data_IF_750152032950
#
_entry.id   IF_750152032950
#
_cell.length_a   1.000
_cell.length_b   1.000
_cell.length_c   1.000
_cell.angle_alpha   90.00
_cell.angle_beta   90.00
_cell.angle_gamma   90.00
#
_symmetry.space_group_name_H-M   'P 1'
#
loop_
_entity.id
_entity.type
_entity.pdbx_description
1 polymer ?
#
# COMPACT_ATOMS: atom_id res chain seq x y z
N UNK A 1 -17.32 -13.56 1.03
CA UNK A 1 -15.75 -13.36 1.53
C UNK A 1 -16.08 -12.20 2.95
N UNK A 2 -15.49 -12.02 3.18
CA UNK A 2 -15.48 -11.63 4.53
C UNK A 2 -15.20 -10.47 4.72
N UNK A 3 -14.87 -9.56 5.59
CA UNK A 3 -14.47 -8.17 5.76
C UNK A 3 -12.77 -7.61 5.74
N UNK A 4 -12.38 -9.00 6.57
CA UNK A 4 -10.85 -8.84 6.90
C UNK A 4 -10.31 -9.64 5.96
N UNK A 5 -10.47 -11.00 5.58
CA UNK A 5 -10.36 -11.58 3.60
C UNK A 5 -10.02 -10.40 2.70
N UNK A 6 -11.43 -9.62 2.36
CA UNK A 6 -11.54 -8.32 1.49
C UNK A 6 -10.14 -7.21 1.64
N UNK A 7 -9.97 -6.71 3.28
CA UNK A 7 -9.16 -5.82 3.21
C UNK A 7 -7.54 -6.62 2.96
N UNK A 8 -8.00 -7.89 3.63
CA UNK A 8 -6.24 -8.48 2.84
C UNK A 8 -5.76 -8.99 1.22
N UNK A 9 -7.01 -9.23 1.01
CA UNK A 9 -7.08 -8.71 -0.91
C UNK A 9 -6.68 -7.07 -1.19
N UNK A 10 -7.30 -6.55 -0.76
CA UNK A 10 -6.45 -4.91 -0.81
C UNK A 10 -5.14 -4.48 -0.62
N UNK A 11 -4.75 -5.25 0.17
CA UNK A 11 -3.32 -4.93 0.66
C UNK A 11 -2.40 -6.12 -0.53
N UNK A 12 -2.87 -6.94 -0.80
CA UNK A 12 -2.39 -7.70 -1.44
C UNK A 12 -1.98 -7.70 -2.96
N UNK A 13 -3.16 -6.77 -3.47
CA UNK A 13 -3.40 -6.01 -4.58
C UNK A 13 -1.94 -4.85 -5.00
N UNK A 14 -1.89 -4.28 -3.46
CA UNK A 14 -0.95 -3.32 -2.99
C UNK A 14 0.39 -3.71 -3.90
N UNK A 15 0.76 -4.94 -3.02
CA UNK A 15 1.59 -5.87 -3.28
C UNK A 15 2.18 -6.05 -4.41
N UNK A 16 1.35 -6.79 -5.34
CA UNK A 16 1.63 -7.54 -6.80
C UNK A 16 1.61 -5.94 -7.11
N UNK A 17 0.87 -4.89 -7.47
CA UNK A 17 1.00 -4.00 -8.16
C UNK A 17 2.20 -3.51 -7.93
N UNK A 18 2.86 -3.58 -6.81
CA UNK A 18 3.99 -2.58 -6.58
C UNK A 18 5.38 -3.85 -7.41
N UNK A 19 5.01 -5.43 -6.91
CA UNK A 19 6.18 -5.98 -8.04
C UNK A 19 6.20 -6.14 -9.13
N UNK A 20 4.88 -5.65 -9.63
CA UNK A 20 4.77 -6.14 -11.50
C UNK A 20 4.88 -4.67 -12.27
N UNK A 21 4.84 -3.49 -11.64
CA UNK A 21 5.65 -1.95 -12.16
C UNK A 21 3.88 -2.06 -12.57
N UNK A 22 2.79 -2.09 -11.56
CA UNK A 22 1.74 -1.82 -12.49
C UNK A 22 0.85 -1.25 -11.29
N UNK A 23 0.80 0.13 -12.20
CA UNK A 23 0.85 1.32 -11.21
C UNK A 23 -1.41 1.40 -11.06
N UNK A 24 -2.12 0.44 -11.73
CA UNK A 24 -3.52 0.28 -11.89
C UNK A 24 -4.01 -0.29 -10.97
N UNK A 25 -3.16 -1.33 -10.80
CA UNK A 25 -3.49 -2.79 -9.98
C UNK A 25 -3.20 -1.99 -8.91
N UNK A 26 -2.02 -1.47 -8.60
CA UNK A 26 -1.38 -0.90 -7.18
C UNK A 26 -2.16 0.10 -6.44
N UNK A 27 -3.13 0.86 -7.01
CA UNK A 27 -4.20 1.91 -6.80
C UNK A 27 -5.20 1.64 -7.21
N UNK A 28 -5.59 0.29 -7.25
CA UNK A 28 -6.82 -0.03 -7.75
C UNK A 28 -7.98 0.30 -6.75
N UNK A 29 -7.63 0.27 -5.31
CA UNK A 29 -8.57 0.62 -4.53
C UNK A 29 -8.61 1.98 -3.69
N UNK A 30 -7.63 2.76 -4.23
CA UNK A 30 -7.74 3.68 -3.47
C UNK A 30 -9.27 4.70 -3.58
N UNK A 31 -9.62 5.28 -3.01
CA UNK A 31 -10.77 6.12 -2.76
C UNK A 31 -10.47 7.54 -3.71
N UNK A 32 -10.95 8.04 -4.45
CA UNK A 32 -11.25 9.22 -5.28
C UNK A 32 -10.36 10.00 -4.44
N UNK A 33 -10.92 11.22 -3.46
CA UNK A 33 -9.98 11.63 -2.23
C UNK A 33 -9.20 11.10 -1.55
N UNK A 34 -8.20 9.83 -1.42
CA UNK A 34 -7.53 9.51 -0.82
C UNK A 34 -6.37 10.69 -0.62
N UNK A 35 -5.57 10.43 0.24
CA UNK A 35 -4.24 11.22 0.63
C UNK A 35 -2.87 9.91 1.14
N UNK A 36 -2.22 10.01 0.69
CA UNK A 36 -0.81 9.00 0.77
C UNK A 36 0.47 10.04 1.17
N UNK A 37 0.90 9.73 2.31
CA UNK A 37 2.24 10.04 2.21
C UNK A 37 3.39 9.29 2.44
N UNK A 38 4.65 9.26 1.37
CA UNK A 38 5.33 8.25 0.90
C UNK A 38 6.32 8.49 2.10
N UNK A 39 7.64 7.17 1.84
CA UNK A 39 8.54 7.14 3.06
C UNK A 39 9.42 8.37 2.46
N UNK A 40 9.01 9.42 1.32
CA UNK A 40 10.10 10.34 2.13
C UNK A 40 9.92 11.75 2.29
N UNK A 41 8.55 11.58 3.19
CA UNK A 41 7.72 12.41 4.02
C UNK A 41 6.53 13.82 2.65
N UNK A 42 6.32 12.79 1.28
CA UNK A 42 6.07 13.67 0.43
C UNK A 42 4.39 13.38 0.64
N UNK A 43 3.23 14.24 0.67
CA UNK A 43 2.02 13.98 0.42
C UNK A 43 1.68 14.22 -0.85
N UNK A 44 0.91 13.28 -1.21
CA UNK A 44 0.04 13.29 -2.58
C UNK A 44 -1.46 13.20 -2.06
N UNK A 45 -2.67 13.63 -2.78
CA UNK A 45 -4.06 13.96 -2.99
C UNK A 45 -4.71 13.75 -3.71
N UNK A 46 -5.71 13.00 -3.81
CA UNK A 46 -6.80 12.61 -5.09
C UNK A 46 -6.13 11.45 -6.02
N UNK A 47 -7.17 10.84 -6.40
CA UNK A 47 -6.70 9.41 -6.97
C UNK A 47 -5.95 10.06 -8.60
N UNK A 48 -5.97 10.66 -9.15
CA UNK A 48 -5.34 11.03 -10.37
C UNK A 48 -3.90 11.57 -10.06
N UNK A 49 -3.76 11.97 -9.15
CA UNK A 49 -1.93 12.51 -9.06
C UNK A 49 -1.60 11.67 -8.21
N UNK A 50 -2.10 10.65 -7.26
CA UNK A 50 -1.63 9.31 -6.78
C UNK A 50 -1.45 8.85 -7.94
N UNK A 51 -1.57 8.33 -9.04
CA UNK A 51 -1.64 7.44 -10.03
C UNK A 51 -0.46 7.93 -11.12
N UNK A 52 -0.60 9.26 -11.34
CA UNK A 52 0.62 9.84 -11.64
C UNK A 52 2.32 9.49 -11.44
N UNK A 53 2.55 10.05 -9.75
CA UNK A 53 3.39 9.75 -8.91
C UNK A 53 3.35 8.14 -9.09
N UNK A 54 2.71 7.39 -9.16
CA UNK A 54 2.66 6.07 -9.49
C UNK A 54 3.21 5.38 -9.89
N UNK A 55 2.79 6.49 -11.23
CA UNK A 55 3.20 5.63 -12.92
C UNK A 55 4.64 5.75 -13.29
N UNK A 56 5.21 6.86 -12.51
CA UNK A 56 6.05 7.39 -13.07
C UNK A 56 7.40 7.06 -12.05
N UNK A 57 7.19 6.44 -10.42
CA UNK A 57 7.87 5.90 -9.58
C UNK A 57 8.49 4.49 -10.12
N UNK A 58 6.84 3.60 -10.63
CA UNK A 58 7.29 2.28 -10.82
C UNK A 58 7.74 2.07 -12.29
N UNK A 59 7.86 3.13 -13.24
CA UNK A 59 8.47 2.90 -14.56
C UNK A 59 9.91 3.68 -13.86
N UNK A 60 10.54 4.26 -12.97
CA UNK A 60 11.81 4.81 -12.69
C UNK A 60 12.51 4.21 -12.17
N UNK A 61 12.42 4.96 -10.28
CA UNK A 61 13.56 3.96 -9.28
C UNK A 61 12.57 3.45 -8.80
N UNK A 62 11.75 2.68 -9.28
CA UNK A 62 11.27 1.69 -8.37
C UNK A 62 11.26 0.55 -9.30
N UNK A 63 11.73 0.33 -10.07
CA UNK A 63 11.21 -0.58 -11.59
C UNK A 63 11.71 -1.62 -11.81
N UNK A 64 13.13 -1.77 -9.88
CA UNK A 64 13.86 -3.13 -10.06
C UNK A 64 13.78 -3.41 -8.63
N UNK A 65 12.75 -2.63 -8.10
CA UNK A 65 12.28 -2.91 -6.72
C UNK A 65 11.75 -4.31 -6.62
N UNK A 66 11.59 -4.62 -5.42
CA UNK A 66 10.41 -6.29 -4.80
C UNK A 66 10.42 -5.98 -3.98
N UNK A 67 8.83 -6.15 -2.99
CA UNK A 67 8.89 -6.18 -1.71
C UNK A 67 7.59 -7.15 -1.19
N UNK A 68 7.60 -7.91 0.29
CA UNK A 68 7.15 -8.82 0.50
C UNK A 68 6.16 -7.82 1.71
N UNK A 69 4.79 -7.69 1.50
CA UNK A 69 4.10 -6.74 2.30
C UNK A 69 3.46 -8.22 3.64
N UNK A 70 3.11 -7.23 4.92
CA UNK A 70 2.36 -8.77 6.20
C UNK A 70 1.84 -7.43 6.57
N UNK A 71 0.26 -7.96 6.68
CA UNK A 71 -0.67 -7.11 8.00
C UNK A 71 -0.79 -7.33 9.00
N UNK A 72 -0.26 -7.11 9.69
CA UNK A 72 0.15 -6.93 11.16
C UNK A 72 -0.83 -6.75 11.81
N UNK A 73 -1.66 -5.67 11.30
CA UNK A 73 -3.07 -5.91 12.54
C UNK A 73 -4.38 -5.40 11.51
N UNK A 74 -5.74 -5.63 11.80
CA UNK A 74 -6.99 -4.58 11.39
C UNK A 74 -7.53 -4.92 12.25
N UNK A 75 -7.77 -3.40 12.59
CA UNK A 75 -8.86 -2.99 13.67
C UNK A 75 -9.96 -2.07 13.44
N UNK A 76 -10.99 -2.63 13.52
CA UNK A 76 -12.66 -1.83 13.23
C UNK A 76 -12.78 -0.88 14.24
N UNK A 77 -12.80 0.42 14.03
CA UNK A 77 -13.13 1.45 14.86
C UNK A 77 -14.80 1.93 14.44
N UNK A 78 -15.30 1.59 13.29
CA UNK A 78 -16.30 1.13 12.91
C UNK A 78 -16.69 -0.01 12.26
N UNK A 79 -18.40 -0.01 12.15
CA UNK A 79 -18.33 -1.34 11.17
C UNK A 79 -17.99 -1.02 9.62
N UNK A 80 -17.48 0.08 9.32
CA UNK A 80 -17.08 0.73 7.54
C UNK A 80 -15.95 1.38 7.82
N UNK A 81 -14.94 1.20 8.73
CA UNK A 81 -13.53 1.86 9.26
C UNK A 81 -12.97 1.06 9.48
N UNK A 82 -11.51 0.64 8.77
CA UNK A 82 -10.80 -0.45 9.60
C UNK A 82 -8.95 0.79 9.46
N UNK A 83 -8.58 0.67 10.33
CA UNK A 83 -7.38 0.88 10.50
C UNK A 83 -6.35 -0.49 10.08
N UNK A 84 -5.63 -0.47 9.29
CA UNK A 84 -4.55 -1.52 8.93
C UNK A 84 -3.35 -1.53 8.90
N UNK A 85 -2.32 -2.16 9.81
CA UNK A 85 -0.87 -1.84 9.86
C UNK A 85 0.37 -3.22 8.96
N UNK A 86 0.31 -2.58 8.27
CA UNK A 86 1.03 -3.33 7.52
C UNK A 86 2.77 -2.88 7.61
N UNK A 87 3.84 -4.16 7.16
CA UNK A 87 4.93 -3.91 7.22
C UNK A 87 5.61 -4.65 6.02
N UNK A 88 6.52 -3.99 4.93
CA UNK A 88 6.93 -4.08 4.04
C UNK A 88 8.45 -4.55 4.09
N UNK A 89 9.16 -5.56 3.77
CA UNK A 89 10.12 -6.06 3.15
C UNK A 89 11.17 -6.24 2.04
N UNK A 90 12.36 -5.58 1.74
CA UNK A 90 12.55 -5.40 0.66
C UNK A 90 13.16 -6.90 0.24
N UNK A 91 13.08 -7.73 -1.15
CA UNK A 91 13.41 -8.73 -1.00
C UNK A 91 13.88 -8.64 -2.76
N UNK A 92 14.18 -9.72 -3.53
CA UNK A 92 14.66 -9.90 -4.90
C UNK A 92 13.10 -10.49 -5.51
N UNK A 93 13.74 -10.60 -6.93
CA UNK A 93 12.32 -10.67 -8.00
C UNK A 93 12.14 -12.15 -7.26
N UNK A 94 13.04 -13.25 -6.94
CA UNK A 94 12.41 -14.43 -6.70
C UNK A 94 11.75 -14.45 -5.31
N UNK A 95 11.56 -13.29 -4.55
CA UNK A 95 11.19 -13.19 -3.18
C UNK A 95 11.87 -13.69 -1.76
N UNK A 96 13.31 -13.86 -2.13
CA UNK A 96 14.44 -13.93 -1.28
C UNK A 96 14.46 -12.72 -0.25
N UNK A 97 14.87 -12.45 1.15
CA UNK A 97 14.90 -11.81 1.96
C UNK A 97 16.25 -11.06 1.27
N UNK A 98 16.66 -9.78 1.39
CA UNK A 98 17.52 -8.62 1.25
C UNK A 98 17.78 -7.98 2.50
N UNK A 99 18.62 -8.35 2.47
CA UNK A 99 19.44 -7.92 4.38
C UNK A 99 19.90 -6.04 3.60
N UNK A 100 18.56 -5.26 3.55
CA UNK A 100 18.79 -3.17 3.53
C UNK A 100 18.54 -2.94 4.57
N UNK A 101 19.27 -1.59 4.64
CA UNK A 101 19.31 -1.48 5.90
C UNK A 101 17.64 -0.83 6.52
N UNK A 102 16.50 -1.03 5.73
CA UNK A 102 15.27 -0.35 6.04
C UNK A 102 14.30 -1.27 5.76
N UNK A 103 13.11 -1.37 6.57
CA UNK A 103 12.12 -2.22 6.53
C UNK A 103 11.11 -0.70 6.38
N UNK A 104 9.83 -0.84 5.91
CA UNK A 104 8.84 0.18 5.82
C UNK A 104 7.56 -0.48 6.84
N UNK A 105 6.94 0.91 7.61
CA UNK A 105 5.74 0.31 8.47
C UNK A 105 4.56 1.51 7.38
N UNK A 106 3.87 1.02 7.93
CA UNK A 106 2.47 1.59 7.04
C UNK A 106 1.22 1.66 7.27
N UNK A 107 0.81 2.97 7.61
CA UNK A 107 -0.62 2.62 8.30
C UNK A 107 -1.89 3.07 6.96
N UNK A 108 -2.85 2.24 7.40
CA UNK A 108 -3.53 2.36 5.85
C UNK A 108 -5.12 2.73 7.07
N UNK A 109 -6.00 4.17 6.32
CA UNK A 109 -7.50 3.94 6.61
C UNK A 109 -8.20 3.36 5.27
N UNK A 110 -8.66 2.54 5.86
CA UNK A 110 -9.95 1.94 5.18
C UNK A 110 -11.21 2.14 5.39
N UNK A 111 -11.98 1.97 4.59
CA UNK A 111 -13.44 3.02 4.56
C UNK A 111 -14.50 2.05 3.49
N UNK A 112 -15.44 1.27 4.14
CA UNK A 112 -16.39 0.67 3.17
C UNK A 112 -17.50 1.37 2.83
N UNK A 113 -17.59 1.66 1.61
CA UNK A 113 -18.38 2.25 0.70
C UNK A 113 -19.10 0.89 -0.46
N UNK A 114 -20.34 1.24 -0.65
CA UNK A 114 -21.09 0.38 -1.21
C UNK A 114 -21.03 -1.01 -1.42
N UNK A 115 -19.91 -1.59 -0.62
CA UNK A 115 -20.01 -2.85 -0.38
C UNK A 115 -18.65 -2.94 -0.68
N UNK A 116 -17.68 -2.07 -0.73
CA UNK A 116 -16.32 -2.48 -1.16
C UNK A 116 -15.40 -1.61 -0.60
N UNK A 117 -14.69 -2.15 0.05
CA UNK A 117 -13.16 -1.70 0.58
C UNK A 117 -12.34 -0.72 0.26
N UNK A 118 -12.13 0.52 0.22
CA UNK A 118 -11.38 1.46 -0.51
C UNK A 118 -10.55 2.28 0.90
N UNK A 119 -8.72 2.68 0.43
CA UNK A 119 -8.25 2.78 0.56
C UNK A 119 -8.34 4.68 0.70
N UNK A 120 -9.03 4.82 1.92
CA UNK A 120 -8.84 6.22 2.25
C UNK A 120 -7.48 7.31 2.62
N UNK A 121 -6.69 6.85 3.38
CA UNK A 121 -4.97 7.66 3.38
C UNK A 121 -4.22 6.12 3.41
N UNK A 122 -3.11 6.87 3.54
CA UNK A 122 -2.22 5.67 4.03
C UNK A 122 -1.24 6.78 4.05
N UNK A 123 0.02 5.75 5.25
CA UNK A 123 1.14 6.85 5.09
C UNK A 123 2.10 6.09 5.95
N UNK A 124 3.29 5.93 4.73
CA UNK A 124 4.49 5.05 4.93
C UNK A 124 5.34 5.78 5.61
N UNK A 125 6.35 4.65 6.66
CA UNK A 125 7.41 5.91 7.18
C UNK A 125 8.58 4.80 7.17
N UNK A 126 10.00 4.88 6.49
CA UNK A 126 11.23 3.70 7.25
C UNK A 126 11.46 3.75 7.98
N UNK A 127 11.81 2.46 8.67
CA UNK A 127 12.31 1.87 9.87
C UNK A 127 13.55 1.85 9.96
N UNK A 128 14.28 2.93 10.18
CA UNK A 128 15.72 2.39 10.29
C UNK A 128 16.26 1.09 11.22
N UNK A 129 17.16 0.52 10.46
CA UNK A 129 18.33 -0.44 11.19
C UNK A 129 19.15 -0.49 11.45
#
# INVERSE_FOLDING_TARGET
MGDIEEIRQVIADVERGFNTNDAALMNKHLARDAAVVNAMGVRVVGFDEIMAVSEKGLAGPLADQYARYEVRDVRFIRPDVALVHKEAYAVTEDGEPIDLEHAMNALYVLVKEDGRWLVEARQNTLVPR
#
